data_IF_520889902434
#
_entry.id   IF_520889902434
#
_cell.length_a   1.000
_cell.length_b   1.000
_cell.length_c   1.000
_cell.angle_alpha   90.00
_cell.angle_beta   90.00
_cell.angle_gamma   90.00
#
_symmetry.space_group_name_H-M   'P 1'
#
loop_
_entity.id
_entity.type
_entity.pdbx_description
1 polymer ?
#
# COMPACT_ATOMS: atom_id res chain seq x y z
N UNK A 1 2.60 4.74 -11.32
CA UNK A 1 2.10 6.26 -10.55
C UNK A 1 0.41 6.33 -10.32
N UNK A 2 0.35 6.55 -9.22
CA UNK A 2 -1.29 6.94 -8.73
C UNK A 2 -1.30 8.08 -8.58
N UNK A 3 -2.69 8.44 -9.41
CA UNK A 3 -2.78 9.67 -9.27
C UNK A 3 -4.26 10.00 -8.45
N UNK A 4 -3.86 10.66 -7.28
CA UNK A 4 -4.81 11.01 -6.36
C UNK A 4 -5.24 12.63 -6.20
N UNK A 5 -6.38 12.78 -6.49
CA UNK A 5 -6.81 14.34 -5.89
C UNK A 5 -5.91 15.65 -7.27
N UNK A 6 -5.50 14.81 -8.28
CA UNK A 6 -4.69 15.38 -9.00
C UNK A 6 -3.05 15.49 -8.44
N UNK A 7 -2.69 14.87 -7.62
CA UNK A 7 -1.22 14.64 -7.54
C UNK A 7 -0.87 13.54 -7.84
N UNK A 8 0.39 13.38 -8.30
CA UNK A 8 1.46 12.33 -8.83
C UNK A 8 1.56 11.63 -7.57
N UNK A 9 1.79 10.22 -7.64
CA UNK A 9 2.05 9.58 -6.28
C UNK A 9 3.07 8.34 -6.99
N UNK A 10 4.06 8.01 -6.43
CA UNK A 10 4.96 6.78 -6.65
C UNK A 10 5.01 5.87 -6.02
N UNK A 11 4.55 4.81 -5.88
CA UNK A 11 4.09 3.64 -5.32
C UNK A 11 5.62 3.13 -4.55
N UNK A 12 6.97 3.50 -5.48
CA UNK A 12 7.58 2.85 -5.01
C UNK A 12 8.46 3.25 -3.91
N UNK A 13 8.54 4.97 -3.90
CA UNK A 13 8.79 5.64 -3.28
C UNK A 13 8.24 5.59 -1.95
N UNK A 14 6.96 5.14 -1.97
CA UNK A 14 6.47 5.41 -0.44
C UNK A 14 6.84 4.02 0.24
N UNK A 15 6.88 3.05 -0.71
CA UNK A 15 7.70 1.79 -0.22
C UNK A 15 8.61 1.97 0.17
N UNK A 16 9.36 2.50 -0.28
CA UNK A 16 10.84 2.88 0.40
C UNK A 16 11.21 3.30 1.97
N UNK A 17 9.98 4.31 2.14
CA UNK A 17 9.96 5.40 2.74
C UNK A 17 9.29 4.08 4.61
N UNK A 18 8.45 3.65 3.95
CA UNK A 18 7.93 2.93 4.62
C UNK A 18 8.58 1.40 4.95
N UNK A 19 9.81 0.86 4.81
CA UNK A 19 10.23 -0.63 4.56
C UNK A 19 11.13 0.09 6.18
N UNK A 20 11.34 1.06 6.64
CA UNK A 20 12.09 1.16 7.59
C UNK A 20 10.99 1.06 8.99
N UNK A 21 10.16 1.04 8.71
CA UNK A 21 8.75 1.41 9.71
C UNK A 21 8.05 0.11 10.10
N UNK A 22 7.67 -0.91 8.91
CA UNK A 22 6.94 -2.06 8.59
C UNK A 22 8.05 -3.25 8.46
N UNK A 23 7.65 -4.23 9.08
CA UNK A 23 9.06 -5.18 9.20
C UNK A 23 8.17 -6.23 8.97
N UNK A 24 7.06 -6.45 8.15
CA UNK A 24 6.22 -7.40 7.11
C UNK A 24 6.46 -7.10 6.04
N UNK A 25 6.25 -8.16 5.05
CA UNK A 25 6.28 -7.59 3.37
C UNK A 25 4.51 -6.49 3.45
N UNK A 26 5.36 -5.74 2.23
CA UNK A 26 3.92 -5.28 2.14
C UNK A 26 3.83 -4.43 0.80
N UNK A 27 2.70 -3.89 0.11
CA UNK A 27 3.46 -2.75 -0.93
C UNK A 27 1.51 -2.28 -0.99
N UNK A 28 2.35 -0.81 -1.71
CA UNK A 28 1.49 0.11 -1.63
C UNK A 28 0.52 -0.12 -3.03
N UNK A 29 -0.73 0.00 -3.74
CA UNK A 29 -1.39 0.03 -4.60
C UNK A 29 -2.51 1.07 -4.49
N UNK A 30 -3.69 0.78 -5.61
CA UNK A 30 -4.18 1.89 -5.89
C UNK A 30 -5.74 1.27 -6.08
N UNK A 31 -7.00 2.03 -5.40
CA UNK A 31 -8.93 1.50 -5.75
C UNK A 31 -9.13 3.05 -6.72
N UNK A 32 -10.00 2.45 -6.98
CA UNK A 32 -10.43 3.68 -7.45
C UNK A 32 -11.51 4.13 -6.45
N UNK A 33 -11.86 5.58 -6.47
CA UNK A 33 -12.93 6.52 -5.72
C UNK A 33 -12.94 7.44 -6.23
N UNK A 34 -14.53 7.71 -6.43
CA UNK A 34 -15.23 8.64 -7.02
C UNK A 34 -14.56 10.03 -7.02
N UNK A 35 -14.47 10.34 -5.50
CA UNK A 35 -13.99 11.74 -5.27
C UNK A 35 -12.29 12.06 -5.41
N UNK A 36 -11.42 11.22 -5.93
CA UNK A 36 -10.18 11.26 -5.92
C UNK A 36 -9.63 10.87 -7.21
N UNK A 37 -10.48 10.12 -7.98
CA UNK A 37 -10.45 9.22 -9.03
C UNK A 37 -9.35 8.05 -8.37
N UNK A 38 -8.26 8.25 -7.99
CA UNK A 38 -8.03 6.56 -7.21
C UNK A 38 -7.52 7.40 -5.60
N UNK A 39 -7.88 5.96 -4.60
CA UNK A 39 -6.95 5.97 -3.57
C UNK A 39 -6.01 5.65 -3.14
N UNK A 40 -4.79 5.80 -2.27
CA UNK A 40 -3.59 4.78 -1.89
C UNK A 40 -4.16 3.94 -1.09
N UNK A 41 -3.73 2.56 -0.97
CA UNK A 41 -3.95 1.64 -0.29
C UNK A 41 -2.58 0.90 0.13
N UNK A 42 -2.53 0.78 1.19
CA UNK A 42 -1.28 -0.38 1.38
C UNK A 42 -1.88 -1.72 2.24
N UNK A 43 -1.08 -2.55 1.60
CA UNK A 43 -1.55 -4.17 1.70
C UNK A 43 0.03 -4.55 2.58
N UNK A 44 -0.68 -5.07 3.88
CA UNK A 44 0.45 -5.54 4.45
C UNK A 44 0.05 -7.44 4.51
N UNK A 45 1.67 -8.57 4.43
CA UNK A 45 1.37 -9.67 4.03
C UNK A 45 0.73 -10.02 5.88
N UNK A 46 0.04 -10.89 6.47
CA UNK A 46 0.17 -11.36 7.68
C UNK A 46 -1.52 -11.05 8.44
N UNK A 47 -1.37 -11.52 9.76
CA UNK A 47 -2.16 -11.37 10.55
C UNK A 47 -2.47 -9.68 10.99
N UNK A 48 -4.00 -9.25 11.05
CA UNK A 48 -4.00 -7.53 11.61
C UNK A 48 -2.91 -7.32 12.61
N UNK A 49 -2.38 -5.95 12.48
CA UNK A 49 -1.56 -5.72 13.83
C UNK A 49 -1.70 -4.02 13.58
N UNK A 50 -2.25 -3.47 14.92
CA UNK A 50 -2.03 -1.83 14.78
C UNK A 50 -0.43 -1.28 14.11
N UNK A 51 -0.90 -0.32 13.09
CA UNK A 51 0.47 0.76 12.43
C UNK A 51 -0.48 1.86 13.55
N UNK A 52 1.16 1.88 13.95
CA UNK A 52 1.55 3.53 14.40
C UNK A 52 1.24 4.40 13.20
N UNK A 53 0.36 5.59 13.96
CA UNK A 53 0.64 7.08 12.45
C UNK A 53 2.06 7.62 12.61
N UNK A 54 3.22 6.98 13.50
CA UNK A 54 4.34 7.41 13.39
C UNK A 54 4.91 6.76 12.09
N UNK A 55 4.31 5.55 11.70
CA UNK A 55 4.82 4.62 10.76
C UNK A 55 4.72 5.54 9.42
N UNK A 56 4.19 6.65 9.38
CA UNK A 56 3.79 7.28 8.15
C UNK A 56 4.16 8.45 8.34
N UNK A 57 4.92 8.99 9.38
CA UNK A 57 5.22 10.35 9.75
C UNK A 57 6.40 11.19 8.69
N UNK A 58 7.12 10.29 8.33
CA UNK A 58 7.73 10.19 6.54
C UNK A 58 7.10 10.63 5.55
N UNK A 59 5.87 10.46 5.81
CA UNK A 59 5.01 10.36 3.79
C UNK A 59 4.79 11.69 3.98
N UNK A 60 4.74 12.03 3.00
CA UNK A 60 4.06 13.26 2.35
C UNK A 60 2.46 13.58 2.85
N UNK A 61 2.16 14.78 2.97
CA UNK A 61 0.50 15.21 3.20
C UNK A 61 -0.58 13.91 2.19
N UNK A 62 -0.37 13.76 0.73
CA UNK A 62 -0.90 12.64 -0.35
C UNK A 62 -0.42 11.46 -0.27
N UNK A 63 0.78 10.78 0.76
CA UNK A 63 1.29 9.65 0.51
C UNK A 63 0.73 9.17 1.42
N UNK A 64 0.10 8.98 2.56
CA UNK A 64 -0.27 8.36 3.50
C UNK A 64 -1.61 7.67 3.01
N UNK A 65 -1.21 6.20 3.39
CA UNK A 65 -2.68 5.45 2.62
C UNK A 65 -3.91 5.96 3.24
N UNK A 66 -4.96 5.36 2.66
CA UNK A 66 -6.45 6.29 3.38
C UNK A 66 -7.48 4.43 3.80
N UNK A 67 -6.50 3.43 3.22
CA UNK A 67 -6.95 2.53 3.49
C UNK A 67 -6.07 1.25 4.03
N UNK A 68 -5.43 0.58 4.87
CA UNK A 68 -4.88 -0.51 5.21
C UNK A 68 -5.60 -1.90 5.30
N UNK A 69 -4.86 -2.57 4.24
CA UNK A 69 -5.36 -4.18 4.68
C UNK A 69 -4.54 -4.91 4.70
N UNK A 70 -5.44 -5.70 5.19
CA UNK A 70 -4.32 -7.51 5.60
C UNK A 70 -4.63 -8.15 5.41
N UNK A 71 -3.63 -8.87 4.47
CA UNK A 71 -3.76 -10.06 3.64
C UNK A 71 -2.48 -11.28 4.15
N UNK A 72 -3.74 -12.54 4.43
CA UNK A 72 -2.93 -13.76 4.96
C UNK A 72 -2.01 -13.69 4.28
N UNK A 73 -1.97 -14.06 3.08
CA UNK A 73 -0.09 -14.35 2.16
C UNK A 73 -0.80 -13.58 0.94
N UNK A 74 0.38 -13.26 0.27
CA UNK A 74 0.15 -12.63 -1.26
C UNK A 74 0.44 -13.38 -2.08
N UNK A 75 -0.40 -13.07 -3.20
CA UNK A 75 -0.57 -14.34 -4.33
C UNK A 75 1.35 -14.06 -5.13
N UNK A 76 1.80 -14.89 -6.11
CA UNK A 76 3.09 -14.19 -6.08
C UNK A 76 3.28 -15.56 -7.71
N UNK A 77 4.28 -15.20 -8.19
CA UNK A 77 4.72 -15.82 -9.86
C UNK A 77 5.50 -16.62 -9.23
N UNK A 78 5.71 -17.52 -9.89
CA UNK A 78 6.94 -18.78 -9.71
C UNK A 78 7.65 -18.15 -9.45
N UNK A 79 8.20 -16.89 -9.74
CA UNK A 79 9.78 -16.61 -9.80
C UNK A 79 9.64 -15.89 -8.51
N UNK A 80 9.00 -15.76 -7.75
CA UNK A 80 8.61 -15.24 -6.38
C UNK A 80 8.50 -13.43 -6.21
N UNK A 81 7.73 -12.84 -7.65
CA UNK A 81 7.19 -11.83 -8.04
C UNK A 81 5.26 -11.47 -7.57
N UNK A 82 5.34 -10.47 -5.99
CA UNK A 82 4.27 -10.20 -5.52
C UNK A 82 3.09 -10.01 -6.83
N UNK A 83 1.91 -10.14 -6.90
CA UNK A 83 0.96 -9.93 -7.49
C UNK A 83 0.27 -8.94 -6.70
N UNK A 84 0.72 -7.31 -7.15
CA UNK A 84 -0.33 -6.75 -6.40
C UNK A 84 -1.63 -6.62 -6.33
N UNK A 85 -2.53 -6.56 -8.22
CA UNK A 85 -3.62 -6.99 -8.20
C UNK A 85 -4.48 -7.91 -7.61
N UNK A 86 -4.29 -9.07 -7.99
CA UNK A 86 -4.25 -10.25 -7.77
C UNK A 86 -4.45 -10.91 -5.96
N UNK A 87 -3.58 -10.22 -5.57
CA UNK A 87 -3.24 -10.07 -4.00
C UNK A 87 -4.40 -9.07 -3.19
N UNK A 88 -4.96 -8.17 -4.01
CA UNK A 88 -6.35 -7.26 -3.29
C UNK A 88 -7.34 -7.77 -3.82
N UNK A 89 -7.23 -8.62 -4.88
CA UNK A 89 -8.64 -9.02 -5.20
C UNK A 89 -8.94 -10.33 -4.28
N UNK A 90 -8.08 -11.01 -3.52
CA UNK A 90 -8.33 -12.26 -2.87
C UNK A 90 -8.76 -11.78 -1.48
N UNK A 91 -8.98 -10.26 -1.45
CA UNK A 91 -9.63 -10.10 0.37
C UNK A 91 -11.32 -9.58 0.21
#
# INVERSE_FOLDING_TARGET
MINSGGVKLFPEQIEEKLSHKIERRFFIASQENEELGEKLVLAVEGDPFVIDDAAFGELGKYEKPKVVLFIPKFLETPTGKVLRKESLSSV
#
